data_IF_766680425136
#
_entry.id   IF_766680425136
#
_cell.length_a   1.000
_cell.length_b   1.000
_cell.length_c   1.000
_cell.angle_alpha   90.00
_cell.angle_beta   90.00
_cell.angle_gamma   90.00
#
_symmetry.space_group_name_H-M   'P 1'
#
loop_
_entity.id
_entity.type
_entity.pdbx_description
1 polymer ?
#
# COMPACT_ATOMS: atom_id res chain seq x y z
N UNK A 1 6.47 -19.93 -3.33
CA UNK A 1 5.36 -20.14 -3.93
C UNK A 1 4.96 -19.10 -4.30
N UNK A 2 3.85 -19.12 -5.93
CA UNK A 2 3.50 -18.02 -6.71
C UNK A 2 2.07 -18.58 -6.90
N UNK A 3 1.33 -17.92 -6.77
CA UNK A 3 -0.35 -18.20 -7.18
C UNK A 3 -0.73 -16.76 -7.63
N UNK A 4 -1.30 -17.49 -9.11
CA UNK A 4 -2.11 -16.60 -10.16
C UNK A 4 -3.50 -16.64 -10.13
N UNK A 5 -4.15 -15.67 -10.14
CA UNK A 5 -5.55 -15.56 -9.80
C UNK A 5 -5.74 -14.38 -10.77
N UNK A 6 -6.64 -14.40 -12.01
CA UNK A 6 -7.63 -13.66 -12.42
C UNK A 6 -8.57 -13.03 -11.46
N UNK A 7 -8.51 -11.14 -11.12
CA UNK A 7 -9.30 -11.00 -10.30
C UNK A 7 -9.46 -9.18 -10.86
N UNK A 8 -10.94 -8.76 -10.54
CA UNK A 8 -11.01 -7.48 -10.43
C UNK A 8 -10.21 -6.37 -9.90
N UNK A 9 -9.56 -5.40 -10.62
CA UNK A 9 -8.98 -4.78 -9.23
C UNK A 9 -9.72 -3.93 -9.32
N UNK A 10 -10.96 -3.65 -8.20
CA UNK A 10 -11.99 -2.91 -8.09
C UNK A 10 -11.45 -1.46 -7.44
N UNK A 11 -11.06 -1.28 -6.56
CA UNK A 11 -10.29 -0.03 -6.09
C UNK A 11 -8.42 -0.07 -5.01
N UNK A 12 -7.93 1.13 -5.78
CA UNK A 12 -6.52 1.50 -5.13
C UNK A 12 -6.75 2.78 -3.98
N UNK A 13 -7.12 2.83 -2.52
CA UNK A 13 -6.86 3.71 -1.61
C UNK A 13 -5.59 3.84 -1.04
N UNK A 14 -5.29 5.33 -1.25
CA UNK A 14 -3.99 5.80 -0.71
C UNK A 14 -4.35 6.75 -0.04
N UNK A 15 -4.40 6.75 1.41
CA UNK A 15 -4.34 7.99 2.62
C UNK A 15 -3.21 8.21 3.23
N UNK A 16 -3.29 9.50 3.98
CA UNK A 16 -2.12 10.00 3.98
C UNK A 16 -1.39 8.92 5.24
N UNK A 17 -1.80 8.05 5.89
CA UNK A 17 -1.11 6.80 6.77
C UNK A 17 -1.44 5.39 6.09
N UNK A 18 -1.78 5.07 5.22
CA UNK A 18 -2.46 3.71 4.71
C UNK A 18 -2.53 3.72 3.46
N UNK A 19 -2.06 2.91 2.75
CA UNK A 19 -2.16 2.18 1.03
C UNK A 19 -2.93 0.81 0.96
N UNK A 20 -4.20 0.60 0.75
CA UNK A 20 -4.59 -0.75 0.27
C UNK A 20 -5.37 -0.46 -0.85
N UNK A 21 -5.12 -2.38 -1.25
CA UNK A 21 -5.60 -2.22 -2.82
C UNK A 21 -6.65 -3.47 -2.20
N UNK A 22 -8.07 -3.16 -3.31
CA UNK A 22 -9.17 -4.56 -2.93
C UNK A 22 -9.36 -4.91 -4.69
N UNK A 23 -9.15 -6.60 -4.30
CA UNK A 23 -9.66 -6.77 -5.72
C UNK A 23 -11.04 -8.16 -5.52
N UNK A 24 -11.48 -8.27 -6.84
CA UNK A 24 -12.77 -8.87 -6.11
C UNK A 24 -12.16 -10.04 -7.49
N UNK A 25 -12.36 -11.52 -6.96
CA UNK A 25 -12.39 -12.44 -7.52
C UNK A 25 -13.34 -13.17 -7.77
N UNK A 26 -13.56 -13.49 -8.88
CA UNK A 26 -14.81 -14.51 -8.95
C UNK A 26 -14.34 -15.78 -9.93
N UNK A 27 -15.51 -16.59 -9.82
CA UNK A 27 -15.59 -18.07 -10.04
C UNK A 27 -14.74 -18.93 -9.50
N UNK A 28 -13.73 -19.63 -10.25
CA UNK A 28 -13.24 -20.86 -9.44
C UNK A 28 -11.83 -21.05 -8.73
N UNK A 29 -11.63 -19.74 -8.99
CA UNK A 29 -10.08 -19.07 -8.08
C UNK A 29 -11.13 -18.72 -6.46
N UNK A 30 -12.04 -18.61 -6.05
CA UNK A 30 -12.58 -18.52 -5.29
C UNK A 30 -12.39 -19.48 -4.30
N UNK A 31 -12.19 -20.83 -4.65
CA UNK A 31 -12.28 -21.94 -4.14
C UNK A 31 -10.61 -22.76 -3.87
N UNK A 32 -9.72 -21.46 -4.39
CA UNK A 32 -8.23 -21.71 -4.11
C UNK A 32 -8.04 -21.62 -2.87
N UNK A 33 -7.47 -23.18 -2.32
CA UNK A 33 -6.78 -23.03 -1.07
C UNK A 33 -5.45 -22.64 -0.74
N UNK A 34 -5.05 -22.07 -1.35
CA UNK A 34 -3.68 -21.16 -1.53
C UNK A 34 -3.87 -20.02 -1.20
N UNK A 35 -5.49 -19.56 -1.63
CA UNK A 35 -5.45 -17.89 -1.03
C UNK A 35 -5.55 -18.08 0.79
N UNK A 36 -6.41 -18.88 0.86
CA UNK A 36 -6.57 -19.24 2.58
C UNK A 36 -5.49 -19.17 2.98
N UNK A 37 -4.43 -19.97 2.81
CA UNK A 37 -3.29 -19.98 3.17
C UNK A 37 -2.44 -18.87 3.46
N UNK A 38 -3.00 -18.08 2.40
CA UNK A 38 -1.80 -16.73 2.12
C UNK A 38 -2.75 -15.41 3.19
N UNK A 39 -3.80 -16.02 3.73
CA UNK A 39 -4.75 -14.87 4.38
C UNK A 39 -3.93 -14.69 5.52
N UNK A 40 -3.61 -13.72 5.83
CA UNK A 40 -2.74 -12.59 7.15
C UNK A 40 -1.66 -13.20 7.22
N UNK A 41 -0.74 -13.67 6.00
CA UNK A 41 0.44 -13.55 5.82
C UNK A 41 0.93 -12.37 4.64
N UNK A 42 1.98 -11.53 4.65
CA UNK A 42 2.69 -11.06 3.97
C UNK A 42 3.18 -11.36 2.44
N UNK A 43 2.67 -10.62 1.58
CA UNK A 43 2.79 -11.18 -0.07
C UNK A 43 3.32 -9.84 -0.54
N UNK A 44 3.96 -10.26 -1.85
CA UNK A 44 4.22 -9.76 -3.12
C UNK A 44 2.94 -9.98 -3.90
N UNK A 45 2.85 -8.54 -4.34
CA UNK A 45 1.41 -8.97 -5.05
C UNK A 45 1.97 -8.11 -6.65
N UNK A 46 2.13 -8.61 -7.98
CA UNK A 46 2.59 -8.22 -9.22
C UNK A 46 1.50 -8.55 -10.20
N UNK A 47 0.78 -7.33 -10.88
CA UNK A 47 0.00 -7.28 -11.54
C UNK A 47 0.53 -7.48 -13.37
N UNK A 48 -0.25 -8.18 -13.74
CA UNK A 48 0.31 -8.56 -15.38
C UNK A 48 -0.10 -7.39 -16.16
N UNK A 49 0.94 -6.78 -16.85
CA UNK A 49 0.80 -5.41 -17.76
C UNK A 49 1.65 -4.31 -17.06
N UNK A 50 1.90 -4.39 -15.85
CA UNK A 50 2.60 -3.11 -14.74
C UNK A 50 3.96 -4.30 -14.21
N UNK A 51 5.03 -3.30 -15.11
CA UNK A 51 6.08 -3.54 -14.47
C UNK A 51 6.47 -3.02 -12.88
N UNK A 52 5.70 -3.33 -11.93
CA UNK A 52 6.07 -2.90 -10.85
C UNK A 52 5.31 -4.04 -9.65
N UNK A 53 5.82 -4.01 -8.75
CA UNK A 53 5.45 -5.24 -7.69
C UNK A 53 5.28 -4.24 -6.52
N UNK A 54 4.41 -4.68 -5.45
CA UNK A 54 3.90 -4.27 -4.15
C UNK A 54 4.43 -5.24 -2.94
N UNK A 55 4.63 -5.04 -1.93
CA UNK A 55 4.42 -5.76 -0.91
C UNK A 55 3.82 -5.44 0.34
N UNK A 56 3.07 -5.90 0.68
CA UNK A 56 1.47 -6.21 0.94
C UNK A 56 1.09 -7.17 2.04
N UNK A 57 0.56 -6.98 3.47
CA UNK A 57 -0.23 -7.60 3.93
C UNK A 57 -1.42 -8.10 3.48
N UNK A 58 -1.75 -9.22 3.61
CA UNK A 58 -3.18 -10.39 3.27
C UNK A 58 -4.02 -9.86 4.04
N UNK A 59 -4.37 -8.47 4.37
CA UNK A 59 -5.75 -8.48 5.25
C UNK A 59 -6.51 -8.80 6.01
N UNK A 60 -7.76 -9.27 4.94
CA UNK A 60 -8.91 -9.39 4.64
C UNK A 60 -9.25 -10.04 3.42
N UNK A 61 -9.64 -11.25 3.71
CA UNK A 61 -10.66 -12.46 2.49
C UNK A 61 -12.15 -12.27 3.23
N UNK A 62 -12.94 -11.87 2.12
CA UNK A 62 -14.12 -11.97 2.45
C UNK A 62 -14.92 -12.85 1.22
N UNK A 63 -15.10 -13.72 1.67
CA UNK A 63 -16.01 -14.63 0.41
C UNK A 63 -17.38 -14.09 0.63
N UNK A 64 -18.27 -14.19 -0.87
CA UNK A 64 -19.57 -13.57 -0.99
C UNK A 64 -20.19 -14.38 -2.02
N UNK A 65 -21.48 -14.70 -1.74
CA UNK A 65 -22.43 -15.61 -2.82
C UNK A 65 -21.75 -15.33 -4.00
N UNK A 66 -21.62 -14.00 -4.65
CA UNK A 66 -21.31 -13.66 -5.98
C UNK A 66 -19.56 -13.31 -6.15
N UNK A 67 -19.01 -12.94 -5.18
CA UNK A 67 -17.78 -13.07 -5.35
C UNK A 67 -16.61 -12.74 -4.41
N UNK A 68 -15.45 -13.14 -4.18
CA UNK A 68 -14.63 -13.30 -3.10
C UNK A 68 -13.87 -11.69 -3.07
N UNK A 69 -13.68 -11.04 -2.05
CA UNK A 69 -13.05 -9.31 -2.11
C UNK A 69 -11.72 -9.91 -1.06
N UNK A 70 -11.07 -9.86 -1.66
CA UNK A 70 -9.58 -9.59 -1.33
C UNK A 70 -8.73 -8.19 -0.78
N UNK A 71 -8.36 -7.72 0.09
CA UNK A 71 -8.13 -6.44 0.51
C UNK A 71 -6.53 -6.72 1.19
N UNK A 72 -5.88 -5.74 0.76
CA UNK A 72 -3.93 -6.33 0.85
C UNK A 72 -3.69 -4.58 1.46
N UNK A 73 -2.96 -4.75 2.34
CA UNK A 73 -2.81 -3.45 3.40
C UNK A 73 -0.89 -3.34 2.77
N UNK A 74 -0.62 -2.17 1.85
CA UNK A 74 0.74 -2.20 1.30
C UNK A 74 1.80 -1.52 2.80
N UNK A 75 3.28 -1.73 2.69
CA UNK A 75 4.60 -1.58 3.63
C UNK A 75 4.97 -0.55 3.05
N UNK A 76 5.29 0.91 3.66
CA UNK A 76 5.60 1.98 3.35
C UNK A 76 4.85 2.65 1.99
N UNK A 77 4.11 2.29 1.68
CA UNK A 77 3.63 2.81 0.92
C UNK A 77 4.25 2.20 -0.72
N UNK A 78 3.59 2.55 -1.81
CA UNK A 78 4.45 2.21 -3.25
C UNK A 78 5.02 3.78 -3.33
N UNK A 79 5.78 3.46 -3.86
CA UNK A 79 6.70 4.37 -4.81
C UNK A 79 5.76 5.56 -5.77
N UNK A 80 6.08 6.64 -5.90
CA UNK A 80 4.94 7.39 -6.77
C UNK A 80 4.93 7.12 -8.07
N UNK A 81 5.73 6.44 -8.69
CA UNK A 81 6.04 5.66 -9.99
C UNK A 81 4.92 4.38 -10.18
N UNK A 82 5.09 3.68 -9.41
CA UNK A 82 4.33 2.17 -9.32
C UNK A 82 2.81 2.59 -8.57
N UNK A 83 2.42 3.57 -7.78
CA UNK A 83 1.21 3.87 -7.49
C UNK A 83 0.34 4.76 -8.95
N UNK A 84 0.73 5.13 -9.77
CA UNK A 84 0.37 5.90 -10.64
C UNK A 84 -0.11 4.59 -11.40
N UNK A 85 1.02 3.29 -11.69
CA UNK A 85 0.35 2.67 -12.75
C UNK A 85 -0.30 1.56 -11.69
N UNK A 86 -0.10 1.79 -10.57
CA UNK A 86 -1.46 0.52 -9.99
C UNK A 86 -2.72 1.40 -9.95
N UNK A 87 -2.89 2.61 -9.81
CA UNK A 87 -4.29 3.22 -9.78
C UNK A 87 -4.53 3.32 -11.29
N UNK A 88 -3.72 3.35 -12.33
CA UNK A 88 -4.42 3.42 -13.81
C UNK A 88 -5.10 2.15 -14.40
N UNK A 89 -4.59 1.20 -13.89
CA UNK A 89 -5.10 -0.28 -13.74
C UNK A 89 -6.42 -0.71 -13.20
N UNK A 90 -6.62 0.52 -12.28
CA UNK A 90 -7.81 -0.08 -11.51
C UNK A 90 -8.96 -0.10 -12.18
N UNK A 91 -9.98 -0.55 -11.48
CA UNK A 91 -11.41 -0.81 -12.66
C UNK A 91 -11.36 -1.90 -13.55
N UNK A 92 -10.22 -2.47 -13.93
CA UNK A 92 -9.95 -2.96 -14.71
C UNK A 92 -10.04 -4.83 -14.44
N UNK A 93 -10.16 -5.80 -15.33
CA UNK A 93 -9.55 -7.30 -15.00
C UNK A 93 -8.11 -7.46 -15.27
N UNK A 94 -7.48 -8.46 -14.16
CA UNK A 94 -6.02 -8.24 -14.29
C UNK A 94 -6.03 -9.31 -13.62
N UNK A 95 -4.49 -10.22 -13.78
CA UNK A 95 -4.55 -11.39 -13.65
C UNK A 95 -3.33 -10.80 -12.59
N UNK A 96 -3.52 -11.30 -11.30
CA UNK A 96 -2.80 -10.96 -10.04
C UNK A 96 -1.96 -12.04 -9.69
N UNK A 97 -0.57 -12.06 -9.62
CA UNK A 97 0.26 -13.09 -9.15
C UNK A 97 0.51 -12.56 -7.26
N UNK A 98 0.38 -13.97 -6.95
CA UNK A 98 0.28 -13.40 -5.47
C UNK A 98 1.93 -14.35 -5.08
N UNK A 99 2.79 -13.81 -3.85
CA UNK A 99 3.99 -14.91 -3.81
C UNK A 99 4.61 -14.17 -2.29
N UNK A 100 4.08 -15.62 -1.29
CA UNK A 100 4.37 -15.38 -0.50
C UNK A 100 5.74 -15.01 0.38
N UNK A 101 6.04 -13.87 1.01
CA UNK A 101 7.28 -13.87 1.87
C UNK A 101 7.52 -14.39 2.85
N UNK A 102 8.58 -15.03 3.17
CA UNK A 102 8.62 -15.74 4.25
C UNK A 102 8.72 -14.78 5.77
N UNK A 103 8.72 -13.25 5.67
CA UNK A 103 8.48 -12.10 6.70
C UNK A 103 7.09 -12.21 7.12
N UNK A 104 7.56 -12.37 8.64
CA UNK A 104 6.63 -12.51 10.05
C UNK A 104 5.46 -11.00 9.82
N UNK A 105 4.09 -11.21 9.54
CA UNK A 105 3.43 -10.10 9.57
C UNK A 105 3.68 -9.65 10.60
N UNK A 106 3.65 -9.88 12.05
CA UNK A 106 3.96 -8.59 13.34
C UNK A 106 4.88 -7.71 12.80
N UNK A 107 6.04 -8.66 12.33
CA UNK A 107 7.46 -7.41 11.50
C UNK A 107 7.05 -6.45 11.01
N UNK A 108 6.56 -7.34 9.90
CA UNK A 108 5.67 -6.52 8.78
C UNK A 108 5.34 -5.15 9.35
N UNK A 109 3.94 -4.73 10.66
CA UNK A 109 3.31 -4.58 10.94
C UNK A 109 3.86 -3.11 11.67
N UNK A 110 5.05 -3.51 12.58
CA UNK A 110 5.81 -3.03 13.77
C UNK A 110 6.62 -1.84 12.12
N UNK A 111 7.19 -2.70 11.47
CA UNK A 111 8.07 -1.76 10.78
C UNK A 111 7.07 -1.05 9.94
N UNK A 112 5.50 -0.98 9.47
CA UNK A 112 5.00 -0.43 8.82
C UNK A 112 4.42 0.82 9.96
N UNK A 113 4.77 0.55 11.00
CA UNK A 113 4.49 2.16 12.35
C UNK A 113 5.23 2.46 12.61
N UNK A 114 6.61 1.67 12.48
CA UNK A 114 8.07 2.53 12.00
C UNK A 114 8.11 3.56 10.80
N UNK A 115 7.76 3.15 9.89
CA UNK A 115 7.80 4.40 8.87
C UNK A 115 6.68 5.39 8.80
N UNK A 116 5.19 5.13 9.61
CA UNK A 116 4.48 5.95 9.81
C UNK A 116 5.22 6.66 11.36
N UNK A 117 6.00 6.83 11.48
CA UNK A 117 6.13 7.19 12.99
C UNK A 117 7.01 8.96 12.38
N UNK A 118 6.37 9.78 12.23
CA UNK A 118 6.62 11.63 11.82
C UNK A 118 7.43 11.93 12.76
N UNK A 119 8.40 12.28 12.61
CA UNK A 119 9.68 13.48 13.11
C UNK A 119 8.88 14.19 14.10
N UNK A 120 8.51 13.82 15.48
CA UNK A 120 7.98 14.42 16.61
C UNK A 120 8.88 15.75 16.63
N UNK A 121 8.96 17.03 16.36
CA UNK A 121 9.19 17.91 16.84
C UNK A 121 8.78 18.34 18.48
N UNK A 122 10.01 18.60 18.97
CA UNK A 122 10.01 18.91 20.74
C UNK A 122 9.69 20.29 20.39
N UNK A 123 8.73 20.40 21.10
CA UNK A 123 7.95 21.68 22.05
C UNK A 123 8.32 22.02 23.15
N UNK A 124 9.16 23.50 23.40
CA UNK A 124 10.25 23.52 24.57
C UNK A 124 8.95 24.13 25.60
N UNK A 125 9.20 24.35 26.87
CA UNK A 125 8.42 25.23 27.62
C UNK A 125 7.90 26.67 27.51
N UNK A 126 8.96 27.29 26.62
CA UNK A 126 8.90 28.67 25.93
C UNK A 126 8.10 28.95 24.54
N UNK A 127 7.54 27.05 24.49
CA UNK A 127 7.17 27.68 22.88
C UNK A 127 7.37 27.47 21.71
N UNK A 128 9.06 27.72 21.89
CA UNK A 128 9.71 27.03 20.81
C UNK A 128 9.78 25.61 20.20
N UNK A 129 9.98 25.53 18.89
CA UNK A 129 9.95 23.82 18.58
C UNK A 129 11.32 23.44 18.14
N UNK A 130 11.93 22.66 18.29
CA UNK A 130 13.11 22.08 17.92
C UNK A 130 13.03 21.32 17.04
N UNK A 131 13.36 21.56 15.84
CA UNK A 131 13.35 21.33 14.46
C UNK A 131 14.70 20.89 13.97
N UNK A 132 14.70 19.31 13.45
CA UNK A 132 16.15 18.87 12.52
C UNK A 132 16.39 19.63 12.16
N UNK A 133 17.65 20.02 11.52
CA UNK A 133 18.31 20.95 10.82
C UNK A 133 18.51 20.59 9.15
N UNK A 134 18.37 19.41 9.16
CA UNK A 134 18.13 18.93 7.89
C UNK A 134 16.26 19.53 7.15
N UNK A 135 15.59 19.79 8.32
CA UNK A 135 14.19 20.04 7.85
C UNK A 135 13.97 21.23 7.38
N UNK A 136 13.48 21.42 6.08
CA UNK A 136 13.23 22.97 5.29
C UNK A 136 12.45 23.46 5.85
N UNK A 137 12.86 24.79 6.53
CA UNK A 137 11.63 26.23 7.56
C UNK A 137 10.90 26.50 5.94
N UNK A 138 10.20 26.99 6.68
CA UNK A 138 8.87 27.82 5.75
C UNK A 138 9.25 28.86 5.31
N UNK A 139 10.16 29.63 5.44
CA UNK A 139 11.19 30.85 4.94
C UNK A 139 12.00 30.34 4.02
N UNK A 140 12.04 29.00 3.55
CA UNK A 140 13.02 28.47 2.59
C UNK A 140 11.85 27.90 1.30
N UNK A 141 10.93 27.37 1.86
CA UNK A 141 9.61 27.43 0.70
C UNK A 141 9.71 28.84 -0.24
N UNK A 142 10.78 28.55 -1.46
CA UNK A 142 10.36 29.75 -2.24
C UNK A 142 9.15 30.30 -2.43
N UNK A 143 8.92 31.53 -2.34
CA UNK A 143 7.27 32.30 -2.32
C UNK A 143 6.75 31.83 -3.55
N UNK A 144 6.30 31.72 -3.89
CA UNK A 144 5.83 31.74 -5.52
C UNK A 144 4.75 33.01 -5.92
N UNK A 145 4.99 33.79 -5.52
CA UNK A 145 4.40 35.02 -5.70
C UNK A 145 5.42 36.21 -5.91
N UNK A 146 6.71 35.73 -5.66
CA UNK A 146 7.71 36.90 -5.82
C UNK A 146 8.08 37.35 -7.65
N UNK A 147 7.56 37.30 -8.23
CA UNK A 147 7.44 37.41 -9.81
C UNK A 147 6.43 37.56 -10.50
N UNK A 148 5.17 38.23 -10.19
CA UNK A 148 4.16 38.99 -10.99
C UNK A 148 4.38 40.35 -10.28
N UNK A 149 4.73 41.41 -11.75
CA UNK A 149 5.03 42.88 -11.55
C UNK A 149 3.49 43.00 -11.47
#
# INVERSE_FOLDING_TARGET
>A
MTTTINALFNKHTRDSKKESMTFYVKGTAEEMPELQHLHRSVVVLRLKGVDAHVVGEFKKLNRDDKKTTLEFEIKGGTSLESSGKFFAVSGTDVELSLEATGEDVEDFREAQKEYRKGVKGAINADGTVDVDRNQMTIDDAQDPMDGVV
#
